data_IF_254229638791
#
_entry.id   IF_254229638791
#
_cell.length_a   1.000
_cell.length_b   1.000
_cell.length_c   1.000
_cell.angle_alpha   90.00
_cell.angle_beta   90.00
_cell.angle_gamma   90.00
#
_symmetry.space_group_name_H-M   'P 1'
#
loop_
_entity.id
_entity.type
_entity.pdbx_description
1 polymer ?
#
# COMPACT_ATOMS: atom_id res chain seq x y z
N UNK A 1 -8.25 0.75 -15.47
CA UNK A 1 -8.19 1.73 -14.87
C UNK A 1 -6.79 1.94 -14.40
N UNK A 2 -6.61 2.89 -15.24
CA UNK A 2 -4.46 3.02 -15.17
C UNK A 2 -3.56 3.89 -13.96
N UNK A 3 -4.11 3.23 -12.88
CA UNK A 3 -2.86 2.92 -11.69
C UNK A 3 -2.04 1.98 -11.53
N UNK A 4 -0.81 2.77 -10.33
CA UNK A 4 -0.03 2.10 -10.20
C UNK A 4 0.45 2.46 -9.35
N UNK A 5 -0.16 4.03 -8.14
CA UNK A 5 0.51 3.99 -7.43
C UNK A 5 -1.03 3.73 -6.27
N UNK A 6 -0.34 4.13 -4.60
CA UNK A 6 -1.39 4.84 -3.57
C UNK A 6 -0.19 5.70 -2.98
N UNK A 7 -0.96 6.78 -3.14
CA UNK A 7 -0.37 7.93 -2.37
C UNK A 7 -1.17 8.42 -1.70
N UNK A 8 -0.73 9.34 -0.48
CA UNK A 8 -1.45 9.95 0.34
C UNK A 8 -2.48 10.64 0.38
N UNK A 9 -3.22 11.26 -0.94
CA UNK A 9 -3.80 11.96 -1.47
C UNK A 9 -4.30 11.19 -2.40
N UNK A 10 -4.30 10.19 -2.31
CA UNK A 10 -5.53 9.18 -3.30
C UNK A 10 -6.97 9.53 -2.45
N UNK A 11 -7.85 9.58 -3.50
CA UNK A 11 -9.13 10.02 -3.18
C UNK A 11 -9.69 8.73 -2.09
N UNK A 12 -10.56 8.90 -1.45
CA UNK A 12 -11.36 8.12 -0.77
C UNK A 12 -10.52 6.57 0.23
N UNK A 13 -9.13 7.02 0.55
CA UNK A 13 -7.85 6.27 1.42
C UNK A 13 -8.97 5.88 2.71
N UNK A 14 -8.89 4.46 3.09
CA UNK A 14 -9.89 4.30 4.05
C UNK A 14 -8.69 3.58 5.26
N UNK A 15 -8.58 4.39 6.32
CA UNK A 15 -7.75 3.82 7.32
C UNK A 15 -8.45 2.90 8.31
N UNK A 16 -7.52 2.06 8.88
CA UNK A 16 -8.67 1.16 9.93
C UNK A 16 -7.94 1.74 11.25
N UNK A 17 -9.19 1.40 12.03
CA UNK A 17 -9.11 1.89 12.99
C UNK A 17 -8.61 2.52 14.01
N UNK A 18 -7.27 1.74 14.08
CA UNK A 18 -5.91 1.82 14.72
C UNK A 18 -4.91 2.82 14.20
N UNK A 19 -5.70 3.70 12.75
CA UNK A 19 -5.00 4.51 12.23
C UNK A 19 -4.02 4.11 10.83
N UNK A 20 -4.18 2.31 10.80
CA UNK A 20 -2.97 1.77 9.90
C UNK A 20 -3.52 1.80 8.60
N UNK A 21 -2.65 1.62 7.32
CA UNK A 21 -3.42 1.47 6.43
C UNK A 21 -3.00 -0.14 5.45
N UNK A 22 -4.00 -0.77 5.19
CA UNK A 22 -3.73 -1.89 4.36
C UNK A 22 -3.88 -1.63 3.11
N UNK A 23 -3.15 -2.14 2.19
CA UNK A 23 -2.82 -1.90 0.67
C UNK A 23 -3.15 -3.45 -0.11
N UNK A 24 -4.35 -3.70 -0.99
CA UNK A 24 -4.39 -5.07 -1.22
C UNK A 24 -3.90 -5.01 -2.77
N UNK A 25 -2.55 -6.06 -3.23
CA UNK A 25 -2.08 -5.41 -4.29
C UNK A 25 -2.77 -6.96 -5.24
N UNK A 26 -3.38 -6.73 -6.19
CA UNK A 26 -3.97 -7.84 -6.88
C UNK A 26 -4.39 -7.49 -8.39
N UNK A 27 -4.75 -8.43 -9.37
CA UNK A 27 -5.24 -7.74 -10.61
C UNK A 27 -6.58 -7.31 -10.87
N UNK A 28 -7.45 -8.04 -9.93
CA UNK A 28 -8.94 -7.46 -10.14
C UNK A 28 -9.10 -7.05 -8.92
N UNK A 29 -10.27 -5.71 -8.91
CA UNK A 29 -10.42 -5.15 -7.57
C UNK A 29 -11.08 -6.18 -6.65
N UNK A 30 -10.88 -5.59 -5.19
CA UNK A 30 -12.05 -6.63 -4.40
C UNK A 30 -13.05 -5.93 -4.05
N UNK A 31 -14.67 -6.28 -3.85
CA UNK A 31 -15.68 -5.83 -3.93
C UNK A 31 -15.55 -4.29 -2.66
N UNK A 32 -14.99 -4.43 -1.78
CA UNK A 32 -14.86 -4.01 -0.62
C UNK A 32 -13.85 -3.13 -0.37
N UNK A 33 -12.54 -2.57 -1.47
CA UNK A 33 -11.82 -2.32 -1.02
C UNK A 33 -10.93 -1.40 -1.94
N UNK A 34 -11.49 -0.46 -3.01
CA UNK A 34 -11.69 -0.07 -4.13
C UNK A 34 -10.52 1.12 -4.07
N UNK A 35 -10.34 2.00 -3.41
CA UNK A 35 -9.51 2.87 -2.92
C UNK A 35 -7.98 2.62 -2.45
N UNK A 36 -8.05 1.05 -1.58
CA UNK A 36 -7.02 0.99 -1.02
C UNK A 36 -6.00 -0.36 -1.95
N UNK A 37 -6.91 -0.41 -3.37
CA UNK A 37 -6.81 -1.28 -3.96
C UNK A 37 -5.41 -0.87 -5.23
N UNK A 38 -4.17 -1.52 -4.97
CA UNK A 38 -3.15 -0.94 -6.20
C UNK A 38 -3.13 -2.43 -7.00
N UNK A 39 -3.32 -2.27 -8.18
CA UNK A 39 -3.53 -3.28 -9.51
C UNK A 39 -1.93 -3.71 -9.95
N UNK A 40 -1.80 -4.89 -9.71
CA UNK A 40 -0.94 -6.13 -10.17
C UNK A 40 -0.76 -6.99 -11.23
N UNK A 41 -0.11 -7.18 -11.92
CA UNK A 41 0.43 -7.74 -13.35
C UNK A 41 -0.18 -9.40 -12.98
N UNK A 42 -0.43 -10.57 -13.38
CA UNK A 42 -0.19 -11.85 -13.40
C UNK A 42 1.09 -12.63 -13.29
N UNK A 43 1.75 -11.62 -13.47
CA UNK A 43 3.27 -12.18 -13.73
C UNK A 43 4.24 -11.32 -12.45
N UNK A 44 5.41 -11.73 -12.13
CA UNK A 44 6.52 -11.03 -11.62
C UNK A 44 6.40 -9.75 -11.68
N UNK A 45 6.30 -9.24 -10.53
CA UNK A 45 6.00 -7.16 -10.45
C UNK A 45 7.68 -7.18 -8.90
N UNK A 46 7.81 -5.79 -9.27
CA UNK A 46 9.02 -5.15 -7.82
C UNK A 46 7.44 -3.62 -7.68
N UNK A 47 8.07 -3.64 -5.91
CA UNK A 47 7.11 -2.68 -5.29
C UNK A 47 8.38 -1.75 -5.14
N UNK A 48 7.44 -0.84 -5.07
CA UNK A 48 8.65 0.51 -4.41
C UNK A 48 7.98 1.23 -3.34
N UNK A 49 8.01 1.09 -2.05
CA UNK A 49 8.00 2.41 -1.03
C UNK A 49 8.89 3.53 -1.24
N UNK A 50 8.12 4.60 -1.93
CA UNK A 50 8.85 6.21 -1.30
C UNK A 50 8.35 6.91 0.24
N UNK A 51 9.28 7.45 1.02
CA UNK A 51 9.09 8.24 1.29
C UNK A 51 9.60 9.20 1.31
N UNK A 52 8.83 10.43 1.65
CA UNK A 52 9.70 11.83 1.25
C UNK A 52 9.40 12.52 2.79
N UNK A 53 10.62 13.16 3.30
CA UNK A 53 11.02 13.54 4.38
C UNK A 53 10.76 12.52 5.74
N UNK A 54 11.66 11.30 5.58
CA UNK A 54 11.28 10.39 6.33
C UNK A 54 11.60 11.17 7.83
N UNK A 55 10.80 10.34 8.85
CA UNK A 55 11.04 10.48 10.38
C UNK A 55 12.16 9.81 10.80
N UNK A 56 13.17 10.76 11.74
CA UNK A 56 13.99 9.64 12.68
C UNK A 56 13.86 8.17 12.34
N UNK A 57 12.81 7.90 12.82
CA UNK A 57 12.28 6.25 13.07
C UNK A 57 12.72 5.52 11.97
N UNK A 58 12.06 5.80 10.95
CA UNK A 58 12.55 5.21 9.72
C UNK A 58 14.24 5.46 9.35
N UNK A 59 14.35 6.48 9.21
CA UNK A 59 15.78 6.77 9.19
C UNK A 59 17.33 5.53 10.28
N UNK A 60 16.75 5.45 11.39
CA UNK A 60 17.17 4.71 12.55
C UNK A 60 17.32 3.73 12.49
N UNK A 61 16.30 3.06 12.07
CA UNK A 61 15.67 1.77 11.77
C UNK A 61 14.62 1.11 13.11
N UNK A 62 14.60 2.04 13.77
CA UNK A 62 13.56 1.54 15.07
C UNK A 62 11.96 1.48 14.28
N UNK A 63 11.48 1.88 13.71
CA UNK A 63 10.26 1.28 12.78
C UNK A 63 10.75 0.48 11.35
N UNK A 64 10.53 -0.21 11.32
CA UNK A 64 10.49 -1.44 10.51
C UNK A 64 8.92 -1.39 9.09
N UNK A 65 9.40 -0.92 8.20
CA UNK A 65 8.24 -1.31 7.51
C UNK A 65 7.38 -2.59 7.21
N UNK A 66 6.13 -2.87 7.37
CA UNK A 66 5.54 -4.15 7.26
C UNK A 66 5.73 -4.79 5.75
N UNK A 67 6.14 -6.16 5.38
CA UNK A 67 6.89 -6.66 4.65
C UNK A 67 5.41 -7.26 3.92
N UNK A 68 5.12 -7.53 2.70
CA UNK A 68 3.99 -8.20 1.81
C UNK A 68 3.79 -9.12 2.49
N UNK A 69 2.63 -9.45 2.64
CA UNK A 69 1.93 -10.86 3.37
C UNK A 69 0.54 -11.57 1.96
N UNK A 70 0.95 -12.60 1.89
CA UNK A 70 -0.19 -13.39 0.98
C UNK A 70 -1.25 -13.24 1.76
N UNK A 71 -2.27 -12.52 1.05
CA UNK A 71 -3.77 -12.84 1.52
C UNK A 71 -4.65 -14.17 1.09
N UNK A 72 -4.69 -15.00 2.12
CA UNK A 72 -5.83 -16.37 1.98
C UNK A 72 -7.28 -15.89 1.26
#
# INVERSE_FOLDING_TARGET
>A
MNRYAIEDYTPGIEYNEDGSLDIYIQNCPSVNSKSNWLPAPDGDFNLVLRIYQPSAEILNGTYEVPGVRRVT
#
